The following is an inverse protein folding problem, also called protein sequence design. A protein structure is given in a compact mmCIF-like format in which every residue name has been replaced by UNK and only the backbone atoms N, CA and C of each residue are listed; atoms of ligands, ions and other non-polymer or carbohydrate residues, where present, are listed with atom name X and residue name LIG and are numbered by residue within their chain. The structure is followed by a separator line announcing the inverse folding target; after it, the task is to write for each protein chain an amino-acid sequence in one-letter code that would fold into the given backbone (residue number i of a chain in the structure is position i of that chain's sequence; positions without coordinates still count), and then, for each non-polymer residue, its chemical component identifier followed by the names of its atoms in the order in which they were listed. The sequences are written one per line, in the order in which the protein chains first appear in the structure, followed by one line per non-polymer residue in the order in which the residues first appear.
data_IF_947222015447
#
_entry.id   IF_947222015447
#
_cell.length_a   1.000
_cell.length_b   1.000
_cell.length_c   1.000
_cell.angle_alpha   90.00
_cell.angle_beta   90.00
_cell.angle_gamma   90.00
#
_symmetry.space_group_name_H-M   'P 1'
#
loop_
_entity.id
_entity.type
_entity.pdbx_description
1 polymer ?
#
# COMPACT_ATOMS: atom_id res chain seq x y z
N UNK A 1 6.67 -18.33 -6.91
CA UNK A 1 6.16 -16.87 -7.26
C UNK A 1 7.72 -16.25 -7.75
N UNK A 2 7.18 -15.46 -9.09
CA UNK A 2 8.27 -15.52 -9.82
C UNK A 2 9.31 -14.48 -8.81
N UNK A 3 10.45 -14.53 -8.86
CA UNK A 3 11.16 -13.34 -7.82
C UNK A 3 11.87 -12.42 -8.74
N UNK A 4 12.05 -12.11 -10.02
CA UNK A 4 12.38 -11.00 -10.42
C UNK A 4 11.25 -10.13 -10.87
N UNK A 5 9.57 -11.16 -10.81
CA UNK A 5 8.57 -10.36 -11.13
C UNK A 5 8.32 -9.45 -9.78
N UNK A 6 8.25 -9.49 -8.50
CA UNK A 6 7.93 -9.61 -7.08
C UNK A 6 8.87 -8.62 -6.75
N UNK A 7 10.74 -8.44 -7.75
CA UNK A 7 11.54 -7.24 -7.11
C UNK A 7 10.92 -5.93 -8.09
N UNK A 8 10.06 -6.10 -9.29
CA UNK A 8 10.06 -5.25 -10.54
C UNK A 8 8.54 -4.23 -9.20
N UNK A 9 7.76 -5.44 -9.01
CA UNK A 9 6.51 -5.01 -8.28
C UNK A 9 7.20 -4.11 -6.60
N UNK A 10 7.71 -4.19 -6.31
CA UNK A 10 8.64 -3.38 -5.03
C UNK A 10 9.61 -2.46 -5.80
N UNK A 11 9.99 -2.26 -6.84
CA UNK A 11 10.29 -1.13 -7.66
C UNK A 11 9.38 -0.31 -7.61
N UNK A 12 8.68 -0.44 -8.64
CA UNK A 12 7.35 -0.16 -8.49
C UNK A 12 6.59 0.74 -7.73
N UNK A 13 6.70 0.24 -6.66
CA UNK A 13 5.74 0.37 -5.65
C UNK A 13 6.72 1.33 -4.47
N UNK A 14 7.97 1.06 -4.52
CA UNK A 14 9.01 2.30 -3.63
C UNK A 14 9.01 3.50 -4.47
N UNK A 15 8.63 3.80 -5.85
CA UNK A 15 8.90 4.97 -7.03
C UNK A 15 7.84 5.36 -6.18
N UNK A 16 6.31 4.88 -6.39
CA UNK A 16 4.47 5.69 -6.40
C UNK A 16 4.94 5.99 -4.53
N UNK A 17 5.90 5.46 -4.01
CA UNK A 17 5.72 6.08 -2.43
C UNK A 17 7.00 7.37 -2.48
N UNK A 18 7.85 6.97 -3.08
CA UNK A 18 8.41 8.47 -3.07
C UNK A 18 8.35 9.50 -4.24
N UNK A 19 7.64 9.66 -5.06
CA UNK A 19 6.89 10.31 -6.36
C UNK A 19 5.60 10.73 -5.61
N UNK A 20 4.95 9.88 -6.13
CA UNK A 20 3.43 9.66 -6.51
C UNK A 20 2.43 10.31 -4.93
N UNK A 21 3.32 9.91 -4.30
CA UNK A 21 2.67 10.22 -3.09
C UNK A 21 2.26 12.02 -2.53
N UNK A 22 3.38 12.33 -2.96
CA UNK A 22 3.65 13.42 -2.54
C UNK A 22 3.02 14.94 -3.47
N UNK A 23 2.15 14.12 -4.87
CA UNK A 23 1.07 14.71 -5.89
C UNK A 23 -0.02 14.98 -4.98
N UNK A 24 -0.31 16.00 -5.54
CA UNK A 24 -1.94 16.61 -4.80
C UNK A 24 -2.42 16.47 -5.98
N UNK A 25 -2.28 16.97 -7.16
CA UNK A 25 -3.57 17.11 -8.35
C UNK A 25 -3.37 15.76 -8.81
N UNK A 26 -4.51 15.20 -9.23
CA UNK A 26 -4.91 14.09 -9.91
C UNK A 26 -3.94 13.94 -11.25
N UNK A 27 -4.11 14.57 -11.93
CA UNK A 27 -3.46 15.09 -13.73
C UNK A 27 -2.01 15.03 -13.47
N UNK A 28 -1.66 15.41 -12.25
CA UNK A 28 0.03 14.71 -11.98
C UNK A 28 0.12 13.44 -11.66
N UNK A 29 -0.70 12.83 -10.74
CA UNK A 29 -0.67 11.41 -10.71
C UNK A 29 -0.61 10.69 -11.87
N UNK A 30 -1.47 10.85 -12.87
CA UNK A 30 -1.88 10.32 -14.45
C UNK A 30 -0.72 10.44 -15.12
N UNK A 31 0.29 11.18 -14.95
CA UNK A 31 1.57 12.03 -15.81
C UNK A 31 2.16 11.38 -15.05
N UNK A 32 2.63 11.31 -13.76
CA UNK A 32 3.13 10.20 -12.90
C UNK A 32 3.75 8.39 -13.40
N UNK A 33 2.21 8.07 -13.71
CA UNK A 33 1.29 6.49 -14.02
C UNK A 33 1.91 6.39 -15.22
N UNK A 34 1.84 7.16 -16.50
CA UNK A 34 2.25 7.33 -17.83
C UNK A 34 3.51 6.90 -17.92
N UNK A 35 4.46 8.20 -17.37
CA UNK A 35 5.47 8.27 -17.07
C UNK A 35 6.38 6.75 -16.56
N UNK A 36 5.94 6.56 -15.52
CA UNK A 36 6.80 4.90 -14.81
C UNK A 36 6.26 3.59 -15.55
N UNK A 37 5.17 3.95 -16.41
CA UNK A 37 4.96 2.28 -16.74
C UNK A 37 5.96 2.50 -18.24
N UNK A 38 6.41 3.97 -18.83
CA UNK A 38 7.58 3.68 -19.91
C UNK A 38 8.85 3.67 -19.28
N UNK A 39 9.05 3.92 -18.45
CA UNK A 39 10.33 3.64 -17.44
C UNK A 39 10.67 2.20 -17.48
N UNK A 40 9.42 1.35 -16.99
CA UNK A 40 9.18 -0.03 -16.47
C UNK A 40 9.40 -0.82 -18.12
N UNK A 41 9.19 -0.45 -18.83
CA UNK A 41 9.10 -1.15 -20.13
C UNK A 41 10.81 -0.84 -20.68
N UNK A 42 10.84 0.94 -20.34
CA UNK A 42 12.21 0.58 -21.54
C UNK A 42 13.65 -0.11 -20.42
N UNK A 43 13.49 -0.13 -18.74
CA UNK A 43 14.34 -0.42 -17.99
C UNK A 43 14.62 -2.37 -17.66
N UNK A 44 12.88 -2.57 -17.66
CA UNK A 44 12.88 -3.91 -17.13
C UNK A 44 12.20 -4.83 -18.82
N UNK A 45 11.75 -4.07 -19.79
CA UNK A 45 11.21 -4.60 -20.89
C UNK A 45 10.07 -5.15 -20.73
N UNK A 46 9.06 -5.29 -22.04
CA UNK A 46 8.13 -5.06 -22.26
C UNK A 46 7.36 -6.65 -21.71
N UNK A 47 8.24 -7.70 -21.39
CA UNK A 47 7.71 -8.98 -20.59
C UNK A 47 7.30 -8.62 -19.18
N UNK A 48 7.54 -7.66 -18.76
CA UNK A 48 7.17 -7.32 -17.51
C UNK A 48 6.41 -6.52 -17.29
N UNK A 49 6.51 -5.03 -18.17
CA UNK A 49 5.80 -4.13 -18.36
C UNK A 49 4.03 -4.58 -18.27
N UNK A 50 3.90 -5.76 -19.75
CA UNK A 50 2.82 -6.47 -19.61
C UNK A 50 2.25 -7.23 -18.72
N UNK A 51 2.80 -7.65 -17.93
CA UNK A 51 2.43 -7.94 -16.57
C UNK A 51 1.91 -7.39 -15.35
N UNK A 52 2.48 -6.04 -15.30
CA UNK A 52 1.84 -4.78 -14.53
C UNK A 52 1.51 -3.84 -15.08
N UNK A 53 0.94 -3.83 -16.11
CA UNK A 53 -0.33 -3.17 -16.88
C UNK A 53 -1.53 -3.56 -16.24
N UNK A 54 -2.49 -2.74 -16.54
CA UNK A 54 -3.77 -2.88 -15.98
C UNK A 54 -4.22 -3.88 -16.50
N UNK A 55 -5.02 -4.82 -16.30
CA UNK A 55 -5.73 -5.93 -16.94
C UNK A 55 -7.03 -4.98 -17.90
N UNK A 56 -6.56 -5.07 -19.01
CA UNK A 56 -7.55 -4.34 -20.15
C UNK A 56 -9.06 -4.11 -20.18
N UNK A 57 -9.10 -2.74 -20.19
CA UNK A 57 -10.53 -2.17 -19.97
C UNK A 57 -11.16 -2.15 -20.67
N UNK A 58 -12.87 -2.12 -20.56
CA UNK A 58 -13.60 -2.35 -21.28
C UNK A 58 -13.57 -0.94 -22.44
N UNK A 59 -14.69 -1.50 -23.72
CA UNK A 59 -14.76 -0.09 -24.93
C UNK A 59 -14.41 1.16 -24.81
N UNK A 60 -14.05 2.18 -25.80
CA UNK A 60 -13.60 3.26 -25.00
C UNK A 60 -14.17 4.08 -25.48
N UNK A 61 -14.69 4.96 -24.58
CA UNK A 61 -15.54 6.10 -24.75
C UNK A 61 -15.78 6.51 -23.47
N UNK A 62 -15.46 8.08 -23.48
CA UNK A 62 -14.63 8.93 -22.17
C UNK A 62 -13.31 9.03 -21.30
N UNK A 63 -12.64 9.95 -22.19
CA UNK A 63 -11.41 10.13 -21.27
C UNK A 63 -11.59 11.31 -20.59
N UNK A 64 -12.05 11.08 -18.91
CA UNK A 64 -11.64 11.85 -18.26
C UNK A 64 -11.16 11.55 -16.88
N UNK A 65 -10.32 12.24 -15.93
CA UNK A 65 -9.47 11.61 -14.73
C UNK A 65 -10.03 10.48 -14.28
N UNK A 66 -11.29 10.80 -13.63
CA UNK A 66 -12.82 10.11 -13.35
C UNK A 66 -13.16 8.71 -13.87
N UNK A 67 -13.44 8.71 -14.94
CA UNK A 67 -12.80 7.56 -15.52
C UNK A 67 -11.79 6.85 -16.25
N UNK A 68 -10.69 7.32 -15.63
CA UNK A 68 -9.52 6.37 -15.94
C UNK A 68 -9.89 5.41 -14.32
N UNK A 69 -9.78 6.57 -13.23
CA UNK A 69 -10.01 5.98 -11.37
C UNK A 69 -11.22 5.15 -11.92
N UNK A 70 -12.30 5.06 -12.09
CA UNK A 70 -13.31 4.44 -11.85
C UNK A 70 -13.08 3.26 -13.15
N UNK A 71 -12.80 3.22 -14.19
CA UNK A 71 -12.67 1.94 -15.16
C UNK A 71 -11.55 0.90 -14.86
N UNK A 72 -10.51 1.48 -13.58
CA UNK A 72 -9.36 0.72 -13.35
C UNK A 72 -7.87 0.87 -14.06
N UNK A 73 -7.81 2.20 -14.78
CA UNK A 73 -7.07 2.05 -15.41
C UNK A 73 -6.15 2.38 -14.60
N UNK A 74 -5.99 2.65 -13.48
CA UNK A 74 -4.88 3.11 -12.45
C UNK A 74 -5.01 2.48 -11.29
N UNK A 75 -4.24 1.22 -11.69
CA UNK A 75 -3.77 0.30 -10.61
C UNK A 75 -3.13 0.45 -9.92
N UNK A 76 -3.42 1.35 -8.44
CA UNK A 76 -2.20 1.31 -7.38
C UNK A 76 -1.20 -0.14 -7.10
N UNK A 77 0.21 0.46 -6.75
CA UNK A 77 0.79 -0.66 -7.17
C UNK A 77 0.25 -1.78 -5.95
N UNK A 78 0.61 -3.03 -5.93
CA UNK A 78 0.73 -3.99 -5.39
C UNK A 78 1.06 -3.60 -3.78
N UNK A 79 0.28 -3.42 -2.55
CA UNK A 79 0.66 -3.05 -1.20
C UNK A 79 1.61 -3.71 -0.78
N UNK A 80 2.75 -3.57 -0.47
CA UNK A 80 3.67 -3.99 0.49
C UNK A 80 3.84 -3.82 1.70
N UNK A 81 3.79 -4.48 2.57
CA UNK A 81 3.71 -4.14 4.20
C UNK A 81 4.55 -5.59 5.11
N UNK A 82 4.81 -4.98 6.19
CA UNK A 82 5.35 -5.48 6.84
C UNK A 82 4.79 -6.36 8.03
N UNK A 83 3.83 -6.34 8.53
CA UNK A 83 3.30 -6.90 9.77
C UNK A 83 2.36 -8.53 9.31
N UNK A 84 2.62 -9.44 8.48
CA UNK A 84 1.81 -10.74 8.17
C UNK A 84 2.18 -11.14 9.06
N UNK A 85 3.33 -11.80 9.55
CA UNK A 85 3.67 -12.45 10.69
C UNK A 85 3.25 -12.19 12.19
N UNK A 86 2.97 -13.35 12.99
CA UNK A 86 2.10 -13.39 14.26
C UNK A 86 3.49 -13.45 15.45
N UNK A 87 2.68 -12.41 16.49
CA UNK A 87 3.87 -12.84 17.17
C UNK A 87 3.70 -13.97 18.08
N UNK A 88 5.06 -14.57 18.70
CA UNK A 88 5.04 -16.23 19.55
C UNK A 88 4.87 -15.84 20.82
N UNK A 89 3.90 -16.06 21.40
CA UNK A 89 3.59 -16.00 22.74
C UNK A 89 3.61 -17.57 23.45
N UNK A 90 4.15 -17.89 24.73
CA UNK A 90 4.14 -19.04 25.57
C UNK A 90 2.21 -19.24 26.17
N UNK A 91 2.67 -20.31 26.94
CA UNK A 91 1.43 -21.62 27.33
C UNK A 91 0.84 -20.18 28.62
N UNK A 92 1.67 -19.37 29.04
CA UNK A 92 1.13 -18.42 30.27
C UNK A 92 0.83 -17.18 29.43
N UNK A 93 0.91 -16.97 27.77
CA UNK A 93 0.50 -16.14 27.43
C UNK A 93 1.38 -14.80 27.25
N UNK A 94 2.69 -14.74 27.44
CA UNK A 94 3.71 -13.86 27.40
C UNK A 94 4.74 -14.16 26.47
N UNK A 95 5.46 -13.04 25.48
CA UNK A 95 5.36 -12.72 24.37
C UNK A 95 6.98 -13.27 24.24
N UNK A 96 7.01 -14.34 23.79
CA UNK A 96 8.54 -15.00 23.75
C UNK A 96 9.17 -14.13 22.74
N UNK A 97 8.80 -14.30 21.47
CA UNK A 97 9.23 -13.55 20.14
C UNK A 97 8.07 -12.50 19.50
N UNK A 98 9.19 -11.69 18.74
CA UNK A 98 8.14 -10.75 18.84
C UNK A 98 8.29 -11.14 16.87
N UNK A 99 7.35 -10.41 16.09
CA UNK A 99 7.27 -11.26 14.85
C UNK A 99 8.02 -10.09 14.10
N UNK A 100 9.00 -10.78 13.16
CA UNK A 100 9.38 -10.32 12.23
C UNK A 100 8.65 -8.73 11.42
N UNK A 101 9.65 -7.91 11.26
CA UNK A 101 8.94 -7.20 10.19
C UNK A 101 10.06 -6.86 8.96
N UNK A 102 9.15 -7.94 8.31
CA UNK A 102 9.52 -8.17 7.08
C UNK A 102 8.84 -7.74 5.89
N UNK A 103 9.60 -6.76 4.92
CA UNK A 103 8.80 -6.10 3.95
C UNK A 103 8.87 -6.47 3.07
N UNK A 104 7.24 -7.10 2.46
CA UNK A 104 7.07 -7.85 1.19
C UNK A 104 5.60 -7.82 0.71
N UNK A 105 5.10 -8.42 0.15
CA UNK A 105 3.83 -8.12 -0.72
C UNK A 105 2.79 -8.60 0.04
N UNK A 106 1.79 -7.31 0.49
CA UNK A 106 0.69 -7.89 1.11
C UNK A 106 -0.89 -8.68 0.86
N UNK A 107 -1.08 -9.04 -0.16
CA UNK A 107 -1.89 -9.45 -0.71
C UNK A 107 -2.89 -8.26 -1.35
N UNK A 108 -4.06 -8.72 -0.77
CA UNK A 108 -5.33 -8.03 -1.08
C UNK A 108 -5.62 -7.12 -0.57
N UNK A 109 -6.40 -6.05 -0.57
CA UNK A 109 -6.47 -4.93 0.31
C UNK A 109 -7.87 -5.37 1.31
N UNK A 110 -8.43 -6.22 0.60
CA UNK A 110 -9.32 -6.65 2.12
C UNK A 110 -8.44 -7.91 3.27
N UNK A 111 -7.82 -8.44 2.98
CA UNK A 111 -6.68 -9.34 3.73
C UNK A 111 -5.81 -8.63 4.35
N UNK A 112 -5.34 -7.28 4.21
CA UNK A 112 -4.82 -5.83 5.29
C UNK A 112 -6.00 -5.63 6.02
N UNK A 113 -6.98 -5.59 5.46
CA UNK A 113 -8.17 -5.05 5.90
C UNK A 113 -8.36 -5.87 7.55
N UNK A 114 -9.06 -7.00 7.05
CA UNK A 114 -8.26 -8.17 8.04
C UNK A 114 -7.58 -8.03 9.66
N UNK A 115 -7.01 -8.28 8.47
CA UNK A 115 -5.35 -8.44 9.61
C UNK A 115 -4.92 -6.84 10.34
N UNK A 116 -5.44 -5.78 9.80
CA UNK A 116 -4.96 -4.60 10.69
C UNK A 116 -6.64 -4.43 11.96
N UNK A 117 -7.84 -4.99 11.66
CA UNK A 117 -8.45 -4.94 12.44
C UNK A 117 -8.54 -6.09 13.28
N UNK A 118 -7.95 -6.67 13.34
CA UNK A 118 -7.57 -7.82 14.52
C UNK A 118 -6.75 -7.18 15.17
N UNK A 119 -6.17 -6.40 14.37
CA UNK A 119 -5.18 -5.61 15.77
C UNK A 119 -5.87 -4.26 16.36
N UNK A 120 -6.58 -4.08 15.77
CA UNK A 120 -7.22 -2.82 16.42
C UNK A 120 -8.11 -3.20 17.26
N UNK A 121 -8.42 -4.70 17.42
CA UNK A 121 -9.73 -5.13 18.30
C UNK A 121 -8.58 -5.43 19.74
N UNK A 122 -7.69 -6.06 19.25
CA UNK A 122 -6.24 -6.62 20.26
C UNK A 122 -5.99 -5.27 21.18
N UNK A 123 -5.64 -4.42 20.45
CA UNK A 123 -5.24 -3.10 21.31
C UNK A 123 -6.24 -2.86 21.60
N UNK A 124 -8.03 -2.65 21.59
CA UNK A 124 -9.04 -1.70 22.29
C UNK A 124 -9.30 -3.27 23.50
N UNK A 125 -8.87 -4.18 22.99
CA UNK A 125 -9.25 -4.98 24.49
C UNK A 125 -7.99 -4.93 25.31
N UNK A 126 -7.18 -4.95 25.06
CA UNK A 126 -5.73 -4.79 25.80
C UNK A 126 -5.48 -3.02 27.26
N UNK A 127 -6.17 -1.97 25.87
CA UNK A 127 -5.71 -0.55 26.24
C UNK A 127 -6.98 -0.19 26.29
N UNK A 128 -8.50 -0.19 27.11
CA UNK A 128 -9.93 -0.07 27.04
C UNK A 128 -9.92 1.87 26.92
N UNK A 129 -8.95 1.92 27.82
CA UNK A 129 -8.66 3.80 27.91
C UNK A 129 -8.67 4.54 27.22
N UNK A 130 -7.78 3.63 25.93
CA UNK A 130 -7.31 4.42 24.34
C UNK A 130 -7.85 3.88 23.28
N UNK A 131 -8.64 2.88 23.22
CA UNK A 131 -9.54 2.20 22.33
C UNK A 131 -9.70 3.38 21.39
N UNK A 132 -9.34 2.25 19.87
CA UNK A 132 -9.12 2.82 18.55
C UNK A 132 -10.47 2.72 17.79
N UNK A 133 -11.36 3.03 17.37
CA UNK A 133 -12.88 3.15 16.86
C UNK A 133 -12.46 3.89 15.44
N UNK A 134 -11.54 3.52 14.54
CA UNK A 134 -11.10 3.83 13.65
C UNK A 134 -12.17 2.57 12.65
N UNK A 135 -13.11 3.54 11.62
CA UNK A 135 -13.83 3.38 10.28
C UNK A 135 -12.15 2.87 9.10
N UNK A 136 -12.06 1.53 8.87
CA UNK A 136 -11.02 1.07 7.86
C UNK A 136 -11.26 1.35 6.47
N UNK A 137 -11.59 2.58 6.04
CA UNK A 137 -12.29 2.45 4.44
C UNK A 137 -10.42 1.97 3.65
N UNK A 138 -10.81 2.39 2.56
CA UNK A 138 -10.04 1.66 1.34
C UNK A 138 -8.20 2.96 1.29
N UNK A 139 -8.75 4.34 1.50
CA UNK A 139 -7.37 5.29 1.66
C UNK A 139 -6.97 5.33 2.76
N UNK A 140 -7.79 4.82 3.95
CA UNK A 140 -7.11 5.04 5.49
C UNK A 140 -6.55 4.15 5.50
N UNK A 141 -6.66 2.64 5.02
CA UNK A 141 -5.62 1.80 4.76
C UNK A 141 -4.48 2.25 4.23
N UNK A 142 -4.28 2.81 2.95
CA UNK A 142 -3.64 3.44 2.42
C UNK A 142 -2.83 4.52 2.72
N UNK A 143 -3.07 5.18 4.10
CA UNK A 143 -2.59 6.28 4.84
C UNK A 143 -1.72 5.42 5.75
N UNK A 144 -2.69 4.62 6.49
CA UNK A 144 -1.43 3.32 6.92
C UNK A 144 -0.20 2.59 6.58
N UNK A 145 -0.67 2.30 5.43
CA UNK A 145 0.28 1.45 4.87
C UNK A 145 1.78 2.51 4.87
N UNK A 146 1.71 3.30 4.25
CA UNK A 146 2.55 5.02 3.69
C UNK A 146 2.65 5.07 5.04
N UNK A 147 2.21 5.28 6.02
CA UNK A 147 3.18 5.44 7.41
C UNK A 147 3.86 4.81 8.21
N UNK A 148 3.02 2.80 8.19
CA UNK A 148 3.94 2.19 8.66
C UNK A 148 5.35 1.66 7.88
N UNK A 149 5.01 1.73 6.55
CA UNK A 149 6.42 1.99 5.95
C UNK A 149 7.79 3.12 5.89
N UNK A 150 6.98 4.29 6.31
CA UNK A 150 8.12 5.54 6.98
C UNK A 150 8.40 5.05 8.19
N UNK A 151 7.74 4.84 8.85
CA UNK A 151 8.18 4.80 10.59
C UNK A 151 9.22 3.50 10.38
N UNK A 152 8.84 2.09 9.80
CA UNK A 152 9.67 1.30 9.81
C UNK A 152 11.24 1.23 9.40
N UNK A 153 11.18 2.50 8.43
CA UNK A 153 12.64 2.29 7.98
C UNK A 153 13.63 3.17 9.16
N UNK A 154 14.85 3.21 8.46
CA UNK A 154 15.76 3.48 9.17
C UNK A 154 16.31 5.23 9.08
N UNK A 155 15.89 6.14 9.92
CA UNK A 155 15.80 7.53 10.04
C UNK A 155 14.82 7.77 9.12
N UNK A 156 13.92 7.06 9.16
CA UNK A 156 12.36 7.42 8.45
C UNK A 156 11.66 8.59 9.70
N UNK A 157 11.16 9.39 9.06
CA UNK A 157 10.30 10.98 8.96
C UNK A 157 9.67 11.19 8.88
N UNK A 158 8.17 11.68 9.21
CA UNK A 158 6.87 11.61 8.21
C UNK A 158 6.52 13.36 8.59
N UNK A 159 5.95 14.10 7.83
CA UNK A 159 5.46 15.59 7.89
C UNK A 159 3.66 15.10 7.44
N UNK A 160 2.97 14.81 8.03
CA UNK A 160 1.59 14.51 7.92
C UNK A 160 1.00 15.97 7.14
N UNK A 161 -0.07 16.36 6.08
CA UNK A 161 -0.78 17.33 5.83
C UNK A 161 -1.74 16.96 5.47
N UNK A 162 -2.60 17.99 6.01
CA UNK A 162 -4.23 17.10 5.57
C UNK A 162 -5.59 18.58 6.42
N UNK A 163 -6.28 18.39 6.12
CA UNK A 163 -7.35 19.09 7.05
C UNK A 163 -7.70 18.65 8.16
N UNK A 164 -8.16 19.45 9.06
CA UNK A 164 -8.89 18.26 10.48
C UNK A 164 -9.46 17.55 10.07
N UNK A 165 -9.83 16.29 11.21
CA UNK A 165 -10.45 15.29 10.86
C UNK A 165 -10.23 14.46 9.55
N UNK A 166 -9.37 14.49 8.93
CA UNK A 166 -9.08 13.32 8.06
C UNK A 166 -8.05 12.23 8.78
N UNK A 167 -7.82 12.37 9.77
CA UNK A 167 -6.86 11.07 10.29
C UNK A 167 -7.76 9.63 10.53
#
# INVERSE_FOLDING_TARGET
TDQGLTLVKLWKHECERVFCDKLVDEQDKVLYLEHSASVLADTFGEGYANKLAPPESPEPETLTSAGLIAQGMLKASDPFVNFLRDDVYDDDGDLVESAPKVYELGGTLGEIKAKVTTYMERQNKEQPGKALRLVLFDDALNYLLRISRIINMPRGSALLVGVGGSG
#
